data_IF_411025736115
#
_entry.id   IF_411025736115
#
_cell.length_a   1.000
_cell.length_b   1.000
_cell.length_c   1.000
_cell.angle_alpha   90.00
_cell.angle_beta   90.00
_cell.angle_gamma   90.00
#
_symmetry.space_group_name_H-M   'P 1'
#
loop_
_entity.id
_entity.type
_entity.pdbx_description
1 polymer ?
#
# COMPACT_ATOMS: atom_id res chain seq x y z
N UNK A 1 6.83 3.92 7.88
CA UNK A 1 6.44 3.51 8.51
C UNK A 1 7.32 3.14 9.81
N UNK A 2 6.44 2.85 11.01
CA UNK A 2 7.42 2.64 12.49
C UNK A 2 6.88 1.27 12.85
N UNK A 3 7.72 0.19 13.25
CA UNK A 3 6.78 -0.46 14.50
C UNK A 3 7.73 -0.63 15.37
N UNK A 4 6.65 -0.23 16.88
CA UNK A 4 7.12 -0.63 17.98
C UNK A 4 6.56 -1.35 18.98
N UNK A 5 7.77 -2.17 20.12
CA UNK A 5 7.43 -2.85 20.90
C UNK A 5 6.49 -1.94 21.98
N UNK A 6 5.32 -2.75 22.06
CA UNK A 6 4.16 -2.22 22.51
C UNK A 6 3.94 -2.34 23.96
N UNK A 7 4.82 -2.58 24.65
CA UNK A 7 5.11 -2.51 26.04
C UNK A 7 6.13 -1.60 26.74
N UNK A 8 7.22 -1.29 25.84
CA UNK A 8 8.61 -0.18 25.94
C UNK A 8 8.50 0.67 25.14
N UNK A 9 8.00 0.98 23.61
CA UNK A 9 7.80 1.62 23.23
C UNK A 9 9.09 2.25 22.07
N UNK A 10 10.12 0.71 21.99
CA UNK A 10 11.26 0.65 21.48
C UNK A 10 11.06 0.19 20.31
N UNK A 11 11.93 0.59 19.17
CA UNK A 11 11.77 0.24 17.86
C UNK A 11 11.85 -1.13 17.65
N UNK A 12 11.13 -1.74 17.09
CA UNK A 12 11.44 -2.93 16.59
C UNK A 12 12.12 -3.09 15.00
N UNK A 13 11.30 -1.97 14.19
CA UNK A 13 11.61 -1.83 13.26
C UNK A 13 11.45 -0.50 11.79
N UNK A 14 11.98 0.27 11.36
CA UNK A 14 11.25 1.38 10.56
C UNK A 14 11.82 0.77 8.85
N UNK A 15 10.79 1.07 8.00
CA UNK A 15 10.98 1.00 6.52
C UNK A 15 10.46 2.54 6.10
N UNK A 16 10.98 2.72 5.16
CA UNK A 16 10.78 4.24 4.52
C UNK A 16 10.68 3.61 2.86
N UNK A 17 9.46 4.15 2.63
CA UNK A 17 8.99 3.78 1.24
C UNK A 17 9.60 5.31 0.48
N UNK A 18 9.92 5.43 -0.51
CA UNK A 18 10.95 6.67 -0.85
C UNK A 18 9.60 7.43 -1.92
N UNK A 19 9.44 8.56 -1.82
CA UNK A 19 8.71 9.76 -2.68
C UNK A 19 7.27 9.76 -2.73
N UNK A 20 6.43 9.25 -1.22
CA UNK A 20 5.62 8.73 -0.83
C UNK A 20 4.76 8.95 0.61
N UNK A 21 3.03 9.05 0.68
CA UNK A 21 2.71 8.90 1.76
C UNK A 21 1.73 7.35 2.12
N UNK A 22 1.80 6.97 3.32
CA UNK A 22 0.84 6.05 2.98
C UNK A 22 0.00 6.47 4.56
N UNK A 23 -1.14 6.22 3.55
CA UNK A 23 -2.93 7.18 3.89
C UNK A 23 -3.37 6.07 5.20
N UNK A 24 -3.10 4.72 4.81
CA UNK A 24 -3.80 3.36 5.44
C UNK A 24 -2.88 2.17 5.88
N UNK A 25 -2.66 1.59 6.46
CA UNK A 25 -2.19 0.10 7.18
C UNK A 25 -3.40 -0.56 7.57
N UNK A 26 -3.26 -2.03 7.50
CA UNK A 26 -3.70 -3.45 8.23
C UNK A 26 -2.85 -3.93 8.65
N UNK A 27 -3.36 -4.98 9.52
CA UNK A 27 -2.10 -6.12 9.93
C UNK A 27 -2.56 -7.80 9.93
N UNK A 28 -2.11 -8.66 9.14
CA UNK A 28 -2.33 -9.80 9.17
C UNK A 28 -2.88 -10.63 9.79
N UNK A 29 -3.35 -11.63 9.99
CA UNK A 29 -3.03 -12.73 11.56
C UNK A 29 -1.48 -13.36 11.31
N UNK A 30 -0.36 -13.41 10.47
CA UNK A 30 0.74 -13.62 10.52
C UNK A 30 1.68 -12.26 11.50
N UNK A 31 1.27 -11.58 11.11
CA UNK A 31 1.56 -9.86 11.83
C UNK A 31 2.38 -9.39 10.90
N UNK A 32 2.18 -9.56 9.31
CA UNK A 32 2.72 -8.63 8.49
C UNK A 32 2.06 -7.34 8.32
N UNK A 33 2.45 -6.17 7.63
CA UNK A 33 1.77 -5.26 7.42
C UNK A 33 1.03 -4.68 6.08
N UNK A 34 0.28 -4.80 5.39
CA UNK A 34 -0.10 -4.06 4.52
C UNK A 34 -0.66 -2.37 4.87
N UNK A 35 0.31 -1.61 3.60
CA UNK A 35 0.42 -0.08 4.00
C UNK A 35 0.03 0.34 1.91
N UNK A 36 -1.21 1.23 2.51
CA UNK A 36 -1.74 1.74 1.50
C UNK A 36 -1.45 3.13 1.28
N UNK A 37 -1.41 3.99 0.39
CA UNK A 37 -0.60 5.43 -0.34
C UNK A 37 -0.64 5.80 -1.42
N UNK A 38 0.35 6.45 -1.35
CA UNK A 38 0.89 6.83 -3.17
C UNK A 38 2.50 7.02 -3.53
N UNK A 39 2.86 6.69 -4.39
CA UNK A 39 4.72 7.32 -4.38
C UNK A 39 4.49 7.84 -5.95
N UNK A 40 5.37 9.14 -5.93
CA UNK A 40 5.25 9.81 -6.91
C UNK A 40 6.54 9.17 -7.65
N UNK A 41 6.03 9.82 -8.88
CA UNK A 41 6.94 9.84 -9.86
C UNK A 41 6.60 10.95 -11.34
N UNK A 42 8.06 11.29 -12.07
CA UNK A 42 8.19 12.44 -12.42
C UNK A 42 7.17 12.14 -14.17
N UNK A 43 7.46 11.03 -14.18
CA UNK A 43 6.33 10.82 -15.19
C UNK A 43 5.05 10.74 -15.39
N UNK A 44 4.39 10.40 -13.90
CA UNK A 44 3.15 9.80 -13.39
C UNK A 44 2.44 10.16 -12.60
N UNK A 45 3.00 11.37 -11.80
CA UNK A 45 2.16 12.02 -11.07
C UNK A 45 2.48 11.21 -9.54
N UNK A 46 0.84 11.34 -8.84
CA UNK A 46 1.03 10.44 -7.85
C UNK A 46 0.12 9.20 -8.26
N UNK A 47 1.04 8.29 -8.05
CA UNK A 47 0.40 6.56 -8.25
C UNK A 47 0.06 5.88 -7.08
N UNK A 48 -1.32 5.26 -7.07
CA UNK A 48 -1.90 4.46 -6.12
C UNK A 48 -0.83 3.25 -5.68
N UNK A 49 -0.36 3.03 -4.25
CA UNK A 49 0.84 2.66 -4.00
C UNK A 49 0.32 1.51 -3.01
N UNK A 50 0.15 -0.02 -2.95
CA UNK A 50 -0.04 -0.36 -1.81
C UNK A 50 1.63 -1.75 -1.74
N UNK A 51 2.09 -1.32 -0.30
CA UNK A 51 2.74 -2.60 -0.38
C UNK A 51 2.73 -3.23 1.37
N UNK A 52 3.29 -4.94 0.99
CA UNK A 52 2.96 -5.61 1.96
C UNK A 52 4.23 -5.86 2.77
N UNK A 53 4.55 -5.62 4.12
CA UNK A 53 5.90 -6.00 4.66
C UNK A 53 5.75 -6.90 5.52
N UNK A 54 7.03 -7.35 5.90
CA UNK A 54 7.65 -8.86 7.01
C UNK A 54 7.01 -8.31 8.16
N UNK A 55 6.33 -9.17 9.29
CA UNK A 55 6.08 -8.30 10.44
C UNK A 55 7.11 -8.37 11.45
N UNK A 56 8.28 -9.26 10.90
CA UNK A 56 8.74 -9.20 12.00
C UNK A 56 10.23 -8.26 11.80
N UNK A 57 10.90 -8.07 10.35
CA UNK A 57 11.56 -7.14 9.88
C UNK A 57 11.40 -6.24 9.59
N UNK A 58 10.23 -5.99 8.92
CA UNK A 58 9.83 -4.85 8.10
C UNK A 58 10.17 -5.19 6.47
N UNK A 59 11.00 -6.06 6.27
CA UNK A 59 10.79 -6.29 4.89
C UNK A 59 9.49 -6.45 4.01
N UNK A 60 10.17 -5.50 2.69
CA UNK A 60 9.36 -5.60 1.58
C UNK A 60 9.02 -7.08 1.20
N UNK A 61 7.70 -7.68 1.39
CA UNK A 61 7.76 -8.75 0.22
C UNK A 61 6.98 -8.73 -0.66
N UNK A 62 6.19 -7.92 -1.09
CA UNK A 62 5.36 -6.94 -2.34
C UNK A 62 5.04 -5.96 -2.13
N UNK A 63 5.30 -5.05 -3.65
CA UNK A 63 4.53 -3.72 -3.90
C UNK A 63 3.74 -3.52 -5.05
N UNK A 64 2.50 -3.28 -5.00
CA UNK A 64 1.51 -3.15 -6.26
C UNK A 64 1.77 -1.73 -6.33
N UNK A 65 2.08 -1.10 -8.05
CA UNK A 65 2.12 0.07 -8.10
C UNK A 65 0.90 0.41 -9.45
N UNK A 66 -0.27 0.51 -9.42
CA UNK A 66 -1.39 1.62 -10.53
C UNK A 66 -1.10 2.65 -10.56
N UNK A 67 -0.79 2.88 -12.08
CA UNK A 67 -0.66 4.19 -12.64
C UNK A 67 -0.66 4.38 -14.30
N UNK A 68 -1.85 5.08 -14.16
CA UNK A 68 -2.09 5.78 -15.69
C UNK A 68 -1.61 6.78 -16.66
N UNK A 69 -0.66 6.96 -15.94
CA UNK A 69 0.51 8.03 -16.77
C UNK A 69 0.03 9.43 -16.85
N UNK A 70 -1.05 9.24 -16.33
CA UNK A 70 -1.13 10.73 -16.14
C UNK A 70 -0.63 11.86 -15.16
N UNK A 71 -0.63 13.64 -15.35
CA UNK A 71 -0.87 14.29 -13.62
C UNK A 71 -1.35 14.52 -12.79
N UNK A 72 -2.37 13.40 -12.27
CA UNK A 72 -3.51 13.33 -11.51
C UNK A 72 -2.53 12.50 -10.20
N UNK A 73 -3.73 13.01 -9.36
CA UNK A 73 -3.66 12.49 -8.23
C UNK A 73 -4.05 10.96 -7.85
N UNK A 74 -3.17 10.12 -8.11
CA UNK A 74 -3.38 8.32 -7.59
C UNK A 74 -3.26 7.79 -6.36
N UNK A 75 -4.34 7.43 -5.69
CA UNK A 75 -3.88 7.50 -4.38
C UNK A 75 -4.69 5.80 -3.58
N UNK A 76 -4.49 5.37 -2.90
CA UNK A 76 -4.95 3.92 -2.21
C UNK A 76 -5.05 4.61 -0.45
N UNK A 77 -6.60 4.78 -0.48
CA UNK A 77 -7.04 5.57 0.60
C UNK A 77 -7.16 4.78 1.97
N UNK A 78 -7.57 3.96 1.95
CA UNK A 78 -8.17 2.55 2.52
C UNK A 78 -7.69 1.83 2.01
N UNK A 79 -7.06 0.32 3.28
CA UNK A 79 -6.78 -0.99 3.33
C UNK A 79 -7.23 -2.40 4.20
N UNK A 80 -7.31 -3.26 3.55
CA UNK A 80 -8.01 -4.48 5.10
C UNK A 80 -7.28 -5.74 4.07
N UNK A 81 -7.32 -6.36 5.17
CA UNK A 81 -6.96 -8.24 4.81
C UNK A 81 -7.97 -8.89 5.26
N UNK A 82 -7.86 -9.72 4.32
CA UNK A 82 -8.52 -10.79 4.28
C UNK A 82 -8.48 -11.83 5.64
N UNK A 83 -9.38 -12.85 6.05
CA UNK A 83 -8.33 -14.54 6.35
C UNK A 83 -7.51 -15.19 5.56
N UNK A 84 -7.67 -14.76 4.61
CA UNK A 84 -6.67 -15.72 4.11
C UNK A 84 -5.30 -15.16 3.75
N UNK A 85 -4.92 -13.06 3.80
CA UNK A 85 -4.12 -12.63 4.20
C UNK A 85 -4.17 -11.77 2.84
N UNK A 86 -5.28 -11.75 2.04
CA UNK A 86 -5.20 -11.06 0.45
C UNK A 86 -5.60 -10.10 0.98
N UNK A 87 -4.84 -8.39 0.45
CA UNK A 87 -5.06 -7.19 0.35
C UNK A 87 -6.21 -6.59 -0.46
N UNK A 88 -7.05 -5.89 0.11
CA UNK A 88 -8.07 -5.26 -0.52
C UNK A 88 -7.58 -3.79 -0.52
N UNK A 89 -7.41 -2.98 -1.26
CA UNK A 89 -7.12 -1.53 -1.40
C UNK A 89 -7.96 -0.74 -2.19
N UNK A 90 -8.59 0.04 -1.07
CA UNK A 90 -9.63 1.26 -2.10
C UNK A 90 -9.32 2.64 -2.59
N UNK A 91 -9.35 3.28 -3.16
CA UNK A 91 -9.14 4.79 -3.56
C UNK A 91 -9.88 4.78 -4.67
N UNK A 92 -8.72 6.15 -5.14
CA UNK A 92 -9.19 6.88 -6.75
C UNK A 92 -7.66 6.49 -7.56
N UNK A 93 -8.23 6.12 -8.87
CA UNK A 93 -7.09 6.12 -10.14
C UNK A 93 -7.66 6.65 -11.14
N UNK A 94 -7.23 7.20 -12.16
CA UNK A 94 -7.72 8.40 -13.47
C UNK A 94 -7.87 6.81 -14.72
N UNK A 95 -9.11 6.90 -15.26
CA UNK A 95 -9.37 6.40 -16.54
C UNK A 95 -10.30 7.42 -17.88
N UNK A 96 -8.12 7.56 -18.24
CA UNK A 96 -8.42 8.04 -19.91
C UNK A 96 -8.86 9.62 -20.33
N UNK A 97 -9.38 10.10 -19.18
CA UNK A 97 -10.85 11.63 -19.03
C UNK A 97 -10.17 11.86 -17.92
N UNK A 98 -10.85 13.31 -18.01
CA UNK A 98 -10.80 14.52 -17.01
C UNK A 98 -11.29 14.12 -15.80
N UNK A 99 -11.83 13.23 -15.28
CA UNK A 99 -11.99 12.28 -13.96
C UNK A 99 -11.41 10.95 -13.46
N UNK A 100 -11.22 11.49 -11.94
CA UNK A 100 -11.03 10.04 -10.65
C UNK A 100 -11.82 8.99 -11.01
N UNK A 101 -11.62 7.93 -10.98
CA UNK A 101 -12.33 6.66 -10.93
C UNK A 101 -12.56 6.23 -9.28
N UNK A 102 -13.71 5.69 -8.73
CA UNK A 102 -13.11 5.01 -7.31
C UNK A 102 -13.25 3.30 -8.14
N UNK A 103 -11.60 3.31 -6.91
CA UNK A 103 -11.21 1.95 -7.88
C UNK A 103 -10.87 1.11 -6.53
N UNK A 104 -11.57 -0.15 -6.38
CA UNK A 104 -11.19 -1.24 -5.39
C UNK A 104 -10.36 -2.45 -6.29
N UNK A 105 -8.75 -2.91 -5.20
CA UNK A 105 -8.45 -3.80 -6.13
C UNK A 105 -8.00 -4.70 -5.01
N UNK A 106 -7.91 -6.03 -4.88
CA UNK A 106 -7.34 -7.02 -4.07
C UNK A 106 -6.20 -8.13 -4.89
N UNK A 107 -4.91 -8.32 -4.09
CA UNK A 107 -3.88 -8.34 -3.91
C UNK A 107 -3.52 -9.52 -3.41
N UNK A 108 -3.16 -10.89 -4.10
CA UNK A 108 -2.70 -12.13 -3.33
C UNK A 108 -1.48 -11.74 -2.18
N UNK A 109 -1.70 -12.57 -1.42
CA UNK A 109 -0.75 -12.32 -0.14
C UNK A 109 0.55 -13.37 -0.52
N UNK A 110 0.72 -13.76 -1.28
CA UNK A 110 2.13 -13.96 -1.81
C UNK A 110 2.88 -13.29 -2.28
N UNK A 111 2.39 -12.95 -3.43
CA UNK A 111 3.12 -12.02 -4.35
C UNK A 111 3.02 -10.51 -5.19
N UNK A 112 1.39 -10.23 -4.44
CA UNK A 112 0.61 -8.79 -4.99
C UNK A 112 0.23 -9.40 -6.11
N UNK A 113 0.25 -10.31 -6.77
CA UNK A 113 -0.91 -10.51 -7.99
C UNK A 113 -2.43 -10.11 -7.70
N UNK A 114 -2.73 -9.10 -8.70
CA UNK A 114 -4.46 -8.88 -8.29
C UNK A 114 -5.33 -10.15 -8.48
N UNK A 115 -6.72 -9.98 -8.12
CA UNK A 115 -7.21 -11.31 -7.68
C UNK A 115 -8.80 -10.36 -8.56
#
# INVERSE_FOLDING_TARGET
MVKLDGATGVDLWRQVIWNGEANALAIDGSGNVAAAGYTTSTNTGQDFTVVNLDGASGAELWRQVISHGSSVLEAANAVAVDEAGNVVAAGVTENTGPSTDFTVAKFNVADGAEL
#
